data_IF_056644405451
#
_entry.id   IF_056644405451
#
_cell.length_a   1.000
_cell.length_b   1.000
_cell.length_c   1.000
_cell.angle_alpha   90.00
_cell.angle_beta   90.00
_cell.angle_gamma   90.00
#
_symmetry.space_group_name_H-M   'P 1'
#
loop_
_entity.id
_entity.type
_entity.pdbx_description
1 polymer ?
#
# COMPACT_ATOMS: atom_id res chain seq x y z
N UNK A 1 -22.11 13.06 5.15
CA UNK A 1 -22.36 12.38 6.56
C UNK A 1 -22.28 10.58 6.04
N UNK A 2 -21.77 10.09 7.62
CA UNK A 2 -21.34 9.01 7.06
C UNK A 2 -22.05 7.67 7.58
N UNK A 3 -22.84 7.32 6.11
CA UNK A 3 -23.40 5.72 5.86
C UNK A 3 -24.03 5.20 7.75
N UNK A 4 -25.62 4.82 7.84
CA UNK A 4 -25.35 4.35 9.12
C UNK A 4 -25.10 2.52 8.21
N UNK A 5 -24.92 2.55 7.70
CA UNK A 5 -23.89 1.32 7.41
C UNK A 5 -22.51 1.44 6.34
N UNK A 6 -21.64 1.08 7.19
CA UNK A 6 -20.34 1.52 6.74
C UNK A 6 -19.98 0.03 5.75
N UNK A 7 -20.26 -0.82 5.79
CA UNK A 7 -20.44 -2.38 4.46
C UNK A 7 -20.88 -2.17 3.10
N UNK A 8 -22.48 -1.44 3.69
CA UNK A 8 -22.49 -0.84 2.16
C UNK A 8 -23.88 -1.29 2.16
N UNK A 9 -24.24 -2.02 3.19
CA UNK A 9 -25.79 -2.69 3.15
C UNK A 9 -27.01 -1.80 3.08
N UNK A 10 -27.77 -1.74 2.22
CA UNK A 10 -29.15 -0.56 2.03
C UNK A 10 -28.40 0.15 1.27
N UNK A 11 -27.46 0.44 1.12
CA UNK A 11 -26.90 1.82 0.11
C UNK A 11 -27.15 1.30 -1.11
N UNK A 12 -28.20 2.67 -2.02
CA UNK A 12 -28.67 2.29 -3.49
C UNK A 12 -27.44 2.57 -4.32
N UNK A 13 -26.03 2.72 -3.66
CA UNK A 13 -24.98 2.73 -4.81
C UNK A 13 -24.06 1.29 -4.40
N UNK A 14 -24.75 0.87 -3.38
CA UNK A 14 -23.70 -0.25 -2.83
C UNK A 14 -22.52 -0.30 -2.62
N UNK A 15 -21.69 1.01 -2.48
CA UNK A 15 -20.69 1.28 -2.00
C UNK A 15 -20.07 1.70 -0.62
N UNK A 16 -19.57 0.33 -0.28
CA UNK A 16 -19.09 0.18 1.18
C UNK A 16 -17.95 0.77 0.99
N UNK A 17 -17.35 0.62 2.94
CA UNK A 17 -16.41 1.04 2.72
C UNK A 17 -15.55 -0.20 3.17
N UNK A 18 -14.17 -0.43 3.03
CA UNK A 18 -12.81 -0.99 3.84
C UNK A 18 -12.57 -0.39 5.35
N UNK A 19 -11.98 -1.37 6.32
CA UNK A 19 -11.60 -0.81 7.32
C UNK A 19 -9.60 -1.31 7.22
N UNK A 20 -9.14 -0.84 6.78
CA UNK A 20 -7.40 -1.60 7.30
C UNK A 20 -6.95 -1.06 8.71
N UNK A 21 -6.23 -2.09 9.25
CA UNK A 21 -4.80 -1.76 10.34
C UNK A 21 -3.97 -0.57 10.21
N UNK A 22 -4.05 0.41 10.53
CA UNK A 22 -3.04 1.46 10.35
C UNK A 22 -1.93 0.75 11.24
N UNK A 23 -0.57 0.69 10.33
CA UNK A 23 0.54 0.50 10.91
C UNK A 23 1.16 1.89 12.02
N UNK A 24 2.12 1.44 13.03
CA UNK A 24 2.60 2.65 13.29
C UNK A 24 3.71 3.08 12.59
N UNK A 25 4.38 4.01 12.46
CA UNK A 25 4.89 4.45 11.27
C UNK A 25 5.56 5.89 10.40
N UNK A 26 6.24 6.16 9.82
CA UNK A 26 6.42 7.48 8.75
C UNK A 26 5.46 7.23 7.51
N UNK A 27 4.34 7.58 7.33
CA UNK A 27 3.65 7.77 6.07
C UNK A 27 4.23 8.38 5.45
N UNK A 28 4.61 8.04 3.94
CA UNK A 28 5.19 8.25 3.16
C UNK A 28 4.90 8.01 1.65
N UNK A 29 5.21 8.52 0.37
CA UNK A 29 5.17 8.29 -1.14
C UNK A 29 6.14 7.57 -1.32
N UNK A 30 6.09 6.39 -2.01
CA UNK A 30 6.98 5.71 -2.71
C UNK A 30 6.80 5.97 -4.03
N UNK A 31 8.21 6.18 -4.72
CA UNK A 31 8.21 5.99 -6.17
C UNK A 31 9.66 5.60 -6.60
N UNK A 32 9.14 4.52 -7.54
CA UNK A 32 10.16 3.38 -8.18
C UNK A 32 10.57 3.60 -9.39
N UNK A 33 11.32 4.51 -10.23
CA UNK A 33 11.61 4.78 -11.27
C UNK A 33 13.26 5.06 -11.87
N UNK A 34 13.18 4.78 -13.22
CA UNK A 34 14.96 4.61 -13.33
C UNK A 34 16.19 3.92 -12.49
N UNK A 35 15.63 3.03 -12.42
CA UNK A 35 16.65 1.89 -11.33
C UNK A 35 17.18 2.20 -9.82
N UNK A 36 15.79 2.94 -9.26
CA UNK A 36 15.93 3.57 -7.70
C UNK A 36 14.97 3.56 -7.61
N UNK A 37 14.45 3.49 -6.09
CA UNK A 37 13.43 3.78 -5.38
C UNK A 37 13.87 4.96 -4.50
N UNK A 38 12.45 6.13 -4.28
CA UNK A 38 12.84 7.27 -3.29
C UNK A 38 11.67 7.11 -2.73
N UNK A 39 11.43 7.25 -1.25
CA UNK A 39 10.35 7.35 0.02
C UNK A 39 10.33 9.25 -0.09
N UNK A 40 9.38 9.83 0.41
CA UNK A 40 8.69 11.18 0.55
C UNK A 40 7.82 10.91 1.66
N UNK A 41 8.57 12.16 2.45
CA UNK A 41 7.28 12.50 3.55
C UNK A 41 6.03 12.96 3.09
N UNK A 42 4.94 13.03 3.97
CA UNK A 42 4.10 14.16 3.42
C UNK A 42 4.23 15.91 2.93
N UNK A 43 5.33 16.01 3.52
CA UNK A 43 5.88 17.54 3.16
C UNK A 43 6.61 17.39 2.18
N UNK A 44 7.13 16.39 1.43
CA UNK A 44 7.78 16.30 0.30
C UNK A 44 9.39 16.00 0.31
N UNK A 45 9.89 15.87 1.61
CA UNK A 45 11.41 15.91 1.96
C UNK A 45 11.39 14.26 2.00
N UNK A 46 12.75 14.06 1.39
CA UNK A 46 12.88 13.08 0.66
C UNK A 46 13.00 11.51 2.26
N UNK A 47 12.50 11.32 2.67
CA UNK A 47 13.18 10.37 3.71
C UNK A 47 14.38 9.61 3.39
N UNK A 48 14.19 8.70 2.06
CA UNK A 48 15.23 7.92 1.46
C UNK A 48 15.25 7.35 0.26
N UNK A 49 16.77 7.42 0.03
CA UNK A 49 16.42 6.56 -1.64
C UNK A 49 17.33 5.47 -2.11
N UNK A 50 16.79 4.20 -2.47
CA UNK A 50 17.28 2.90 -2.08
C UNK A 50 17.14 1.81 -3.11
N UNK A 51 18.01 0.86 -3.41
CA UNK A 51 17.54 -0.15 -4.57
C UNK A 51 15.86 -1.29 -4.11
N UNK A 52 15.37 -1.22 -4.24
CA UNK A 52 13.97 -2.24 -4.58
C UNK A 52 13.87 -3.26 -5.51
N UNK A 53 13.20 -4.20 -4.84
CA UNK A 53 12.86 -4.99 -5.85
C UNK A 53 11.48 -4.83 -6.63
N UNK A 54 10.65 -3.27 -6.31
CA UNK A 54 9.83 -3.04 -7.34
C UNK A 54 10.36 -2.59 -8.78
N UNK A 55 9.62 -2.72 -9.85
CA UNK A 55 9.63 -2.30 -10.93
C UNK A 55 10.01 -1.23 -11.28
N UNK A 56 11.08 -0.99 -11.67
CA UNK A 56 12.20 0.13 -12.23
C UNK A 56 13.16 0.26 -10.63
N UNK A 57 12.76 -0.14 -9.46
CA UNK A 57 13.24 0.52 -8.45
C UNK A 57 14.97 0.15 -8.13
N UNK A 58 15.57 -0.43 -9.27
CA UNK A 58 16.85 -0.81 -8.60
C UNK A 58 17.42 -1.05 -10.25
N UNK A 59 18.82 -1.46 -9.76
CA UNK A 59 20.05 -1.91 -11.20
C UNK A 59 19.20 -3.53 -11.88
N UNK A 60 18.98 -4.31 -11.30
CA UNK A 60 18.38 -5.32 -11.23
C UNK A 60 17.10 -5.49 -12.20
N UNK A 61 16.00 -4.45 -11.59
CA UNK A 61 14.73 -4.48 -12.17
C UNK A 61 14.48 -2.78 -12.67
N UNK A 62 15.36 -2.77 -13.60
CA UNK A 62 15.45 -0.96 -14.36
C UNK A 62 14.84 -1.83 -15.71
N UNK A 63 14.13 -0.92 -16.14
CA UNK A 63 13.22 -0.86 -17.65
C UNK A 63 12.89 0.25 -17.95
N UNK A 64 11.92 0.10 -18.66
CA UNK A 64 11.49 1.74 -19.90
C UNK A 64 11.75 2.63 -19.20
N UNK A 65 11.37 3.89 -19.57
CA UNK A 65 11.41 5.26 -18.86
C UNK A 65 9.72 5.40 -18.47
N UNK A 66 9.21 4.74 -19.71
CA UNK A 66 7.19 4.75 -18.78
C UNK A 66 7.48 3.96 -17.79
N UNK A 67 8.61 2.69 -17.26
CA UNK A 67 8.18 1.66 -16.13
C UNK A 67 8.46 2.27 -15.38
N UNK A 68 6.86 2.78 -14.10
CA UNK A 68 7.55 3.06 -12.84
C UNK A 68 6.67 2.45 -12.01
N UNK A 69 6.67 2.74 -10.42
CA UNK A 69 5.20 2.53 -9.45
C UNK A 69 5.44 3.70 -8.40
N UNK A 70 4.04 4.24 -8.21
CA UNK A 70 4.29 4.75 -7.21
C UNK A 70 2.75 4.25 -6.15
N UNK A 71 3.43 4.66 -4.89
CA UNK A 71 2.74 3.46 -3.59
C UNK A 71 2.47 4.53 -2.60
N UNK A 72 1.20 4.51 -1.79
CA UNK A 72 1.01 5.37 -0.74
C UNK A 72 1.32 4.19 0.30
N UNK A 73 2.56 4.66 1.03
CA UNK A 73 3.23 3.79 2.33
C UNK A 73 3.24 4.36 3.84
N UNK A 74 3.54 3.24 4.36
CA UNK A 74 4.18 3.35 5.90
C UNK A 74 5.09 3.14 6.22
N UNK A 75 6.56 3.69 6.51
CA UNK A 75 7.58 2.91 7.06
C UNK A 75 7.55 2.54 8.37
N UNK A 76 7.73 1.18 8.64
CA UNK A 76 7.79 0.80 9.96
C UNK A 76 9.32 0.39 10.31
N UNK A 77 9.93 0.93 10.62
CA UNK A 77 11.55 1.24 11.02
C UNK A 77 11.69 -0.46 11.53
N UNK A 78 11.20 -0.42 12.53
CA UNK A 78 11.62 -2.15 13.51
C UNK A 78 11.37 -3.12 12.75
N UNK A 79 10.65 -3.16 11.49
CA UNK A 79 10.58 -4.52 10.36
C UNK A 79 11.28 -4.11 9.52
N UNK A 80 12.30 -3.00 8.96
CA UNK A 80 12.59 -2.90 7.90
C UNK A 80 11.47 -2.74 6.73
N UNK A 81 10.51 -2.34 6.86
CA UNK A 81 9.26 -2.40 5.53
C UNK A 81 8.47 -1.64 5.50
N UNK A 82 8.26 -1.41 4.46
CA UNK A 82 6.92 -0.32 3.85
C UNK A 82 5.93 -1.22 3.51
N UNK A 83 4.79 -1.11 4.49
CA UNK A 83 3.74 -1.22 4.26
C UNK A 83 2.47 -0.53 3.59
N UNK A 84 2.35 -1.00 2.44
CA UNK A 84 1.42 -0.21 1.10
C UNK A 84 -0.03 -0.51 1.90
N UNK A 85 -0.60 1.19 1.92
CA UNK A 85 -2.02 1.38 2.04
C UNK A 85 -2.72 1.18 1.00
N UNK A 86 -2.31 2.20 -0.09
CA UNK A 86 -2.64 1.92 -1.89
C UNK A 86 -2.25 2.15 -2.68
N UNK A 87 -2.31 2.08 -3.83
CA UNK A 87 -1.36 2.16 -4.87
C UNK A 87 -1.97 2.87 -5.99
N UNK A 88 -1.07 3.49 -6.68
CA UNK A 88 -1.76 4.48 -7.37
C UNK A 88 -1.32 4.58 -9.14
N UNK A 89 0.20 4.05 -9.19
CA UNK A 89 0.77 3.54 -10.44
C UNK A 89 1.54 2.11 -10.34
N UNK A 90 1.13 1.31 -11.07
CA UNK A 90 2.06 0.08 -11.25
C UNK A 90 2.61 0.15 -12.90
N UNK A 91 3.75 -0.24 -13.08
CA UNK A 91 4.65 -0.26 -14.55
C UNK A 91 3.71 0.97 -15.23
N UNK A 92 4.05 1.98 -15.05
CA UNK A 92 3.72 3.04 -15.58
C UNK A 92 1.62 3.19 -15.65
N UNK A 93 1.36 1.87 -15.37
CA UNK A 93 -0.36 1.88 -15.55
C UNK A 93 -0.84 3.04 -14.56
N UNK A 94 -1.45 4.07 -14.56
CA UNK A 94 -2.28 5.09 -13.79
C UNK A 94 -3.16 4.26 -12.87
N UNK A 95 -3.76 4.65 -11.63
CA UNK A 95 -4.66 4.31 -11.55
C UNK A 95 -5.57 5.35 -10.31
N UNK A 96 -4.93 6.71 -10.58
CA UNK A 96 -5.52 7.67 -9.94
C UNK A 96 -7.00 7.41 -9.73
N UNK A 97 -7.63 7.92 -11.01
CA UNK A 97 -9.17 7.97 -11.56
C UNK A 97 -10.11 6.56 -11.42
N UNK A 98 -9.23 5.15 -10.80
CA UNK A 98 -9.14 3.96 -10.18
C UNK A 98 -10.20 4.01 -9.12
N UNK A 99 -11.58 3.30 -8.97
CA UNK A 99 -12.21 3.61 -7.46
C UNK A 99 -11.47 2.31 -6.57
N UNK A 100 -11.44 3.05 -4.95
CA UNK A 100 -10.51 2.16 -3.89
C UNK A 100 -10.30 0.49 -3.90
N UNK A 101 -11.49 -0.08 -4.26
CA UNK A 101 -11.68 -1.45 -4.29
C UNK A 101 -11.05 -2.18 -5.54
N UNK A 102 -10.96 -1.22 -6.82
CA UNK A 102 -9.62 -2.05 -7.76
C UNK A 102 -8.75 -1.80 -7.63
N UNK A 103 -8.28 -0.51 -6.75
CA UNK A 103 -6.66 -0.26 -6.41
C UNK A 103 -6.22 -1.22 -5.54
N UNK A 104 -6.91 -1.44 -4.35
CA UNK A 104 -6.64 -2.36 -3.06
C UNK A 104 -6.67 -4.00 -4.00
N UNK A 105 -7.25 -4.56 -4.32
CA UNK A 105 -7.24 -5.60 -5.48
C UNK A 105 -5.97 -5.80 -6.30
N UNK A 106 -6.13 -4.19 -7.07
CA UNK A 106 -4.45 -4.49 -7.69
C UNK A 106 -2.76 -4.30 -7.09
N UNK A 107 -3.11 -3.80 -5.70
CA UNK A 107 -1.80 -3.90 -4.62
C UNK A 107 -1.83 -4.78 -4.33
N UNK A 108 -2.69 -5.53 -3.31
CA UNK A 108 -2.27 -7.49 -3.02
C UNK A 108 -1.94 -8.15 -4.51
N UNK A 109 -2.31 -8.19 -5.19
CA UNK A 109 -1.96 -9.09 -6.64
C UNK A 109 -0.71 -8.67 -7.19
N UNK A 110 -0.59 -7.63 -7.60
CA UNK A 110 0.41 -7.31 -8.17
C UNK A 110 1.65 -7.21 -7.01
N UNK A 111 1.95 -6.74 -5.27
CA UNK A 111 3.27 -7.34 -4.46
C UNK A 111 2.98 -8.80 -4.56
N UNK A 112 2.05 -9.68 -4.00
CA UNK A 112 2.01 -11.21 -4.07
C UNK A 112 2.85 -11.94 -5.75
N UNK A 113 2.57 -10.90 -6.82
CA UNK A 113 3.34 -11.78 -7.87
C UNK A 113 4.60 -11.44 -8.24
N UNK A 114 4.78 -9.82 -7.52
CA UNK A 114 6.77 -9.26 -8.31
C UNK A 114 7.24 -10.27 -6.95
N UNK A 115 8.28 -10.97 -7.68
CA UNK A 115 9.49 -11.18 -7.00
C UNK A 115 10.35 -10.75 -6.13
N UNK A 116 10.54 -11.51 -4.87
CA UNK A 116 11.55 -10.61 -3.51
C UNK A 116 11.36 -9.55 -3.51
N UNK A 117 10.34 -8.57 -3.55
CA UNK A 117 9.39 -7.28 -3.22
C UNK A 117 8.84 -7.90 -1.43
N UNK A 118 8.46 -8.94 -0.97
CA UNK A 118 8.26 -9.27 0.39
C UNK A 118 8.85 -9.71 0.97
N UNK A 119 10.47 -9.79 0.49
CA UNK A 119 11.04 -10.31 1.36
C UNK A 119 12.84 -9.19 1.17
N UNK A 120 13.15 -8.83 2.69
CA UNK A 120 14.36 -7.79 2.27
C UNK A 120 15.91 -8.65 2.50
N UNK A 121 16.39 -8.19 1.60
CA UNK A 121 17.87 -8.67 1.66
C UNK A 121 18.80 -8.71 0.33
N UNK A 122 20.18 -8.95 0.12
CA UNK A 122 21.05 -8.41 -0.25
C UNK A 122 20.77 -9.56 -1.95
N UNK A 123 20.08 -10.67 -1.53
CA UNK A 123 19.73 -11.50 -3.12
C UNK A 123 18.71 -11.21 -3.61
N UNK A 124 18.12 -10.09 -3.13
CA UNK A 124 17.08 -9.68 -3.40
C UNK A 124 16.98 -8.49 -3.94
N UNK A 125 18.28 -7.93 -4.17
CA UNK A 125 18.11 -6.22 -4.46
C UNK A 125 17.29 -5.40 -4.04
N UNK A 126 16.94 -6.14 -2.76
CA UNK A 126 15.39 -5.01 -1.93
C UNK A 126 16.06 -4.89 -0.66
N UNK A 127 16.18 -3.66 -0.53
CA UNK A 127 16.56 -3.33 0.67
C UNK A 127 15.72 -3.40 2.24
N UNK A 128 14.17 -3.13 1.73
CA UNK A 128 12.84 -3.23 2.16
C UNK A 128 12.12 -3.90 1.74
N UNK A 129 11.56 -4.81 3.18
CA UNK A 129 10.00 -5.22 2.07
C UNK A 129 8.93 -4.30 2.53
N UNK A 130 8.38 -5.16 1.06
CA UNK A 130 6.86 -4.40 0.30
C UNK A 130 6.05 -5.26 0.73
N UNK A 131 5.12 -5.21 1.84
CA UNK A 131 4.05 -5.33 2.20
C UNK A 131 2.38 -4.57 2.10
N UNK A 132 1.59 -5.33 1.58
CA UNK A 132 0.49 -4.49 1.71
C UNK A 132 -0.37 -4.58 2.77
N UNK A 133 -1.18 -3.62 3.31
CA UNK A 133 -1.79 -3.36 4.76
C UNK A 133 -3.16 -4.48 4.36
N UNK A 134 -3.36 -5.50 5.17
CA UNK A 134 -4.28 -5.81 5.00
C UNK A 134 -6.08 -4.70 5.02
N UNK A 135 -6.70 -5.58 4.32
CA UNK A 135 -8.09 -4.38 4.14
C UNK A 135 -9.16 -5.54 4.15
N UNK A 136 -10.31 -5.25 5.05
CA UNK A 136 -11.41 -6.22 5.42
C UNK A 136 -12.98 -5.20 5.34
N UNK A 137 -13.39 -6.18 5.04
CA UNK A 137 -15.44 -5.42 5.33
C UNK A 137 -15.31 -4.46 6.30
N UNK A 138 -16.21 -3.29 6.14
CA UNK A 138 -16.74 -2.38 7.25
C UNK A 138 -17.55 -3.06 7.87
N UNK A 139 -17.88 -4.81 8.35
CA UNK A 139 -18.67 -5.17 8.75
C UNK A 139 -18.08 -5.12 10.35
N UNK A 140 -19.08 -6.06 11.34
CA UNK A 140 -18.63 -6.52 12.53
C UNK A 140 -17.40 -6.97 12.67
N UNK A 141 -17.26 -8.23 11.82
CA UNK A 141 -16.04 -9.27 11.67
C UNK A 141 -15.01 -8.60 11.54
N UNK A 142 -14.94 -7.77 10.53
CA UNK A 142 -13.84 -7.12 9.87
C UNK A 142 -13.05 -6.19 10.49
N UNK A 143 -13.88 -5.53 11.40
CA UNK A 143 -13.64 -4.12 12.67
C UNK A 143 -12.71 -5.19 13.15
N UNK A 144 -13.26 -6.15 13.84
CA UNK A 144 -12.43 -7.06 15.10
C UNK A 144 -11.26 -7.65 14.29
N UNK A 145 -11.38 -8.20 13.43
CA UNK A 145 -9.96 -8.38 12.38
C UNK A 145 -9.04 -7.17 11.91
N UNK A 146 -9.46 -6.63 11.89
CA UNK A 146 -8.39 -5.20 11.81
C UNK A 146 -7.67 -4.68 12.97
N UNK A 147 -8.48 -4.51 14.06
CA UNK A 147 -8.28 -4.26 15.25
C UNK A 147 -7.36 -5.65 15.98
N UNK A 148 -7.82 -6.73 15.97
CA UNK A 148 -7.19 -7.54 17.01
C UNK A 148 -6.39 -8.67 15.80
N UNK A 149 -6.72 -8.73 14.84
CA UNK A 149 -5.60 -9.75 13.87
C UNK A 149 -4.69 -9.27 13.38
N UNK A 150 -4.23 -7.73 13.50
CA UNK A 150 -2.39 -7.22 12.78
C UNK A 150 -1.62 -7.21 13.93
N UNK A 151 -1.95 -8.41 15.48
CA UNK A 151 -0.88 -8.44 15.95
C UNK A 151 0.07 -8.79 16.14
N UNK A 152 0.22 -9.29 15.00
CA UNK A 152 1.55 -10.34 14.68
C UNK A 152 2.39 -9.53 13.53
N UNK A 153 2.16 -8.43 12.88
CA UNK A 153 2.54 -7.81 12.07
C UNK A 153 3.70 -6.47 12.18
N UNK A 154 2.97 -5.48 12.81
CA UNK A 154 3.50 -4.85 13.21
C UNK A 154 2.36 -3.73 14.44
N UNK A 155 3.29 -2.81 15.44
CA UNK A 155 2.30 -2.22 16.39
C UNK A 155 1.04 -0.97 15.78
N UNK A 156 -0.09 -1.26 15.91
CA UNK A 156 -0.97 -0.22 15.32
C UNK A 156 -1.23 0.67 16.17
N UNK A 157 -1.26 2.00 14.93
CA UNK A 157 -1.53 3.48 16.20
C UNK A 157 -3.12 4.22 15.46
N UNK A 158 -3.81 3.12 14.43
CA UNK A 158 -5.22 3.52 14.66
C UNK A 158 -5.97 2.84 13.11
N UNK A 159 -6.90 3.13 13.23
CA UNK A 159 -7.95 2.52 11.73
C UNK A 159 -8.26 3.74 10.38
N UNK A 160 -8.02 2.76 9.61
CA UNK A 160 -8.32 3.29 8.44
C UNK A 160 -9.68 3.00 7.51
N UNK A 161 -10.17 3.98 7.49
CA UNK A 161 -11.54 3.52 6.63
C UNK A 161 -11.56 4.24 4.98
N UNK A 162 -11.73 2.85 4.22
CA UNK A 162 -11.38 3.88 2.56
C UNK A 162 -13.11 3.59 2.00
N UNK A 163 -13.36 4.57 1.59
CA UNK A 163 -14.79 4.32 0.93
C UNK A 163 -14.21 3.98 -0.35
N UNK A 164 -15.05 2.07 -0.80
CA UNK A 164 -14.34 2.05 -1.82
C UNK A 164 -14.84 1.91 -3.21
N UNK A 165 -15.69 3.26 -3.62
CA UNK A 165 -16.27 4.02 -4.44
C UNK A 165 -14.67 5.37 -4.98
N UNK A 166 -14.26 5.90 -3.78
CA UNK A 166 -13.37 6.53 -3.77
C UNK A 166 -12.21 6.49 -4.73
N UNK A 167 -11.73 7.63 -5.57
CA UNK A 167 -10.81 7.94 -6.40
C UNK A 167 -9.50 8.30 -5.16
N UNK A 168 -8.20 8.48 -5.92
CA UNK A 168 -6.89 8.84 -5.35
C UNK A 168 -6.73 10.54 -5.08
#
# INVERSE_FOLDING_TARGET
>A
EIPPDLNGAGSTTHAGWFVQPRPEGVRCLVVASGGATTARTKDGNVLEVFASALPNGSEATAAGRDVFCILDCVFHEPHNAFYATDLMCWRGRSLFDSPADVRQFWLHSRLAEEPGVAAHGAEHENKYAFLPVPCYECDVAGLEAAYRGADSAFARDGLLFVNKAAHY
#
